data_IF_287482366456
#
_entry.id   IF_287482366456
#
_cell.length_a   1.000
_cell.length_b   1.000
_cell.length_c   1.000
_cell.angle_alpha   90.00
_cell.angle_beta   90.00
_cell.angle_gamma   90.00
#
_symmetry.space_group_name_H-M   'P 1'
#
loop_
_entity.id
_entity.type
_entity.pdbx_description
1 polymer ?
#
# COMPACT_ATOMS: atom_id res chain seq x y z
N UNK A 1 22.76 17.95 -17.18
CA UNK A 1 21.35 18.78 -16.80
C UNK A 1 20.84 18.48 -18.38
N UNK A 2 19.36 17.99 -18.58
CA UNK A 2 18.96 17.26 -19.61
C UNK A 2 18.85 15.71 -19.73
N UNK A 3 19.26 14.99 -18.80
CA UNK A 3 19.04 13.69 -18.54
C UNK A 3 17.69 12.70 -18.76
N UNK A 4 16.68 13.90 -18.14
CA UNK A 4 15.43 13.41 -18.17
C UNK A 4 14.23 14.20 -19.34
N UNK A 5 14.72 14.81 -20.16
CA UNK A 5 14.74 15.29 -21.71
C UNK A 5 15.15 13.78 -22.43
N UNK A 6 16.01 13.75 -22.50
CA UNK A 6 16.60 12.34 -23.24
C UNK A 6 16.13 11.08 -22.90
N UNK A 7 16.09 10.88 -21.31
CA UNK A 7 15.32 9.86 -21.03
C UNK A 7 13.99 9.53 -21.66
N UNK A 8 12.93 10.54 -21.55
CA UNK A 8 11.93 10.80 -22.24
C UNK A 8 11.18 10.55 -23.94
N UNK A 9 12.29 11.33 -24.19
CA UNK A 9 12.14 10.90 -26.08
C UNK A 9 13.10 9.55 -26.03
N UNK A 10 13.80 8.94 -25.79
CA UNK A 10 13.85 7.28 -25.86
C UNK A 10 12.68 6.38 -25.21
N UNK A 11 12.37 7.00 -24.01
CA UNK A 11 10.81 6.21 -23.94
C UNK A 11 9.84 6.16 -24.83
N UNK A 12 10.08 7.29 -25.66
CA UNK A 12 8.79 7.50 -26.63
C UNK A 12 8.75 6.90 -28.12
N UNK A 13 10.26 6.01 -27.81
CA UNK A 13 10.55 5.83 -29.51
C UNK A 13 11.94 4.21 -29.00
N UNK A 14 11.41 3.65 -28.05
CA UNK A 14 11.83 2.50 -27.55
C UNK A 14 10.89 1.38 -27.58
N UNK A 15 11.35 0.22 -28.73
CA UNK A 15 10.08 -0.94 -28.70
C UNK A 15 10.48 -2.26 -27.74
N UNK A 16 11.42 -2.42 -26.91
CA UNK A 16 12.01 -2.96 -26.04
C UNK A 16 11.14 -2.73 -24.93
N UNK A 17 10.16 -3.97 -24.23
CA UNK A 17 9.70 -3.71 -23.16
C UNK A 17 10.39 -3.63 -21.49
N UNK A 18 11.41 -4.28 -21.92
CA UNK A 18 11.77 -3.88 -20.70
C UNK A 18 12.67 -2.99 -20.49
N UNK A 19 13.15 -2.39 -21.49
CA UNK A 19 13.42 -1.14 -22.24
C UNK A 19 12.65 0.36 -21.39
N UNK A 20 11.49 0.19 -21.69
CA UNK A 20 10.40 0.80 -21.41
C UNK A 20 10.04 0.90 -19.67
N UNK A 21 10.07 -0.12 -19.14
CA UNK A 21 10.11 -0.22 -18.06
C UNK A 21 11.57 -0.20 -17.05
N UNK A 22 12.41 0.37 -17.14
CA UNK A 22 13.47 0.95 -16.78
C UNK A 22 13.58 2.42 -17.11
N UNK A 23 13.22 2.79 -18.80
CA UNK A 23 13.27 4.43 -18.55
C UNK A 23 11.52 4.98 -17.42
N UNK A 24 10.81 4.28 -17.67
CA UNK A 24 9.53 4.90 -16.87
C UNK A 24 10.08 4.93 -15.34
N UNK A 25 10.51 3.95 -14.49
CA UNK A 25 11.43 3.81 -13.28
C UNK A 25 12.13 4.86 -12.96
N UNK A 26 12.94 5.87 -14.09
CA UNK A 26 14.02 6.38 -13.86
C UNK A 26 13.48 8.01 -13.69
N UNK A 27 12.81 7.77 -15.13
CA UNK A 27 11.25 8.91 -15.01
C UNK A 27 10.85 9.41 -14.14
N UNK A 28 10.09 8.78 -13.30
CA UNK A 28 9.50 8.24 -12.09
C UNK A 28 10.41 9.09 -10.89
N UNK A 29 11.51 8.80 -11.37
CA UNK A 29 12.29 9.39 -9.90
C UNK A 29 12.93 10.29 -10.32
N UNK A 30 13.08 10.73 -11.43
CA UNK A 30 13.43 12.55 -11.72
C UNK A 30 12.51 13.29 -12.05
N UNK A 31 11.13 12.86 -11.84
CA UNK A 31 9.89 14.06 -11.59
C UNK A 31 9.92 13.93 -10.49
N UNK A 32 9.70 13.06 -9.42
CA UNK A 32 9.75 13.00 -8.02
C UNK A 32 10.73 13.88 -7.15
N UNK A 33 9.87 14.71 -6.41
CA UNK A 33 10.30 16.00 -5.52
C UNK A 33 10.75 15.20 -4.72
N UNK A 34 12.18 15.89 -4.08
CA UNK A 34 12.39 15.06 -2.46
C UNK A 34 11.16 15.83 -1.78
N UNK A 35 11.30 14.56 -0.42
CA UNK A 35 10.19 15.31 0.82
C UNK A 35 10.99 16.58 1.38
N UNK A 36 9.92 17.51 1.99
CA UNK A 36 10.26 18.40 1.91
C UNK A 36 11.07 18.47 3.75
N UNK A 37 11.81 19.30 3.88
CA UNK A 37 12.55 19.17 5.35
C UNK A 37 11.32 18.37 6.56
N UNK A 38 11.90 17.57 7.20
CA UNK A 38 11.21 16.57 8.03
C UNK A 38 9.93 15.60 7.45
N UNK A 39 9.85 15.60 6.49
CA UNK A 39 9.20 14.70 5.78
C UNK A 39 10.52 12.95 5.72
N UNK A 40 11.44 12.76 5.93
CA UNK A 40 12.32 11.79 5.01
C UNK A 40 12.09 10.74 6.22
N UNK A 41 11.36 11.12 7.90
CA UNK A 41 10.73 9.84 8.40
C UNK A 41 9.64 9.58 8.75
N UNK A 42 8.94 9.10 7.76
CA UNK A 42 7.66 8.78 7.80
C UNK A 42 6.80 8.42 9.68
N UNK A 43 7.90 8.16 10.14
CA UNK A 43 7.84 7.86 11.80
C UNK A 43 7.65 9.03 12.51
N UNK A 44 8.70 9.99 11.90
CA UNK A 44 8.41 11.68 12.52
C UNK A 44 7.76 12.36 12.22
N UNK A 45 7.21 12.02 11.03
CA UNK A 45 6.05 13.56 9.96
C UNK A 45 4.74 13.56 11.17
N UNK A 46 4.52 14.51 11.06
CA UNK A 46 3.03 14.80 11.76
C UNK A 46 1.84 14.43 10.69
N UNK A 47 0.77 13.91 10.79
CA UNK A 47 0.16 13.01 10.48
C UNK A 47 -1.14 14.32 10.50
N UNK A 48 -1.48 14.72 9.23
CA UNK A 48 -3.05 15.26 9.62
C UNK A 48 -4.21 14.59 9.82
N UNK A 49 -4.88 15.29 10.65
CA UNK A 49 -6.09 15.23 11.57
C UNK A 49 -7.12 14.40 10.61
N UNK A 50 -7.24 14.45 8.95
CA UNK A 50 -8.26 13.07 8.33
C UNK A 50 -7.76 12.20 7.95
N UNK A 51 -6.62 12.36 7.95
CA UNK A 51 -5.72 10.96 7.99
C UNK A 51 -5.98 10.37 9.60
N UNK A 52 -5.52 10.83 10.37
CA UNK A 52 -5.67 10.20 11.62
C UNK A 52 -6.76 9.22 11.77
N UNK A 53 -7.89 10.47 11.46
CA UNK A 53 -9.26 9.58 11.88
C UNK A 53 -9.63 8.27 10.79
N UNK A 54 -8.92 8.99 9.45
CA UNK A 54 -9.22 7.78 8.59
C UNK A 54 -8.04 6.27 9.26
N UNK A 55 -7.10 6.20 10.10
CA UNK A 55 -6.41 5.23 9.95
C UNK A 55 -6.94 4.70 11.15
N UNK A 56 -7.80 5.30 12.27
CA UNK A 56 -7.87 4.67 13.50
C UNK A 56 -9.23 4.53 13.29
N UNK A 57 -9.89 4.45 11.94
CA UNK A 57 -11.95 3.77 11.39
C UNK A 57 -11.19 2.54 10.84
N UNK A 58 -10.03 2.70 10.05
CA UNK A 58 -9.35 1.08 9.79
C UNK A 58 -9.12 0.32 10.91
N UNK A 59 -8.41 0.51 11.44
CA UNK A 59 -7.64 -0.09 12.70
C UNK A 59 -9.08 -0.86 13.49
N UNK A 60 -10.12 -0.12 14.39
CA UNK A 60 -11.30 -0.61 14.53
C UNK A 60 -12.08 -1.36 13.84
N UNK A 61 -11.78 -0.99 11.97
CA UNK A 61 -13.02 -2.18 10.91
C UNK A 61 -12.27 -3.27 10.90
N UNK A 62 -10.49 -3.37 11.21
CA UNK A 62 -9.99 -4.74 11.28
C UNK A 62 -10.32 -5.81 12.36
N UNK A 63 -10.25 -4.96 13.63
CA UNK A 63 -10.35 -5.29 15.19
C UNK A 63 -11.98 -6.07 14.74
N UNK A 64 -12.85 -5.37 14.53
CA UNK A 64 -14.36 -6.11 14.33
C UNK A 64 -14.60 -7.09 13.61
N UNK A 65 -13.82 -7.16 12.53
CA UNK A 65 -13.44 -8.18 11.67
C UNK A 65 -12.84 -9.54 12.08
N UNK A 66 -11.89 -9.30 12.76
CA UNK A 66 -11.01 -10.50 12.96
C UNK A 66 -12.06 -10.68 14.47
N UNK A 67 -12.41 -10.12 15.67
CA UNK A 67 -13.58 -10.61 16.48
C UNK A 67 -14.67 -11.50 15.80
N UNK A 68 -15.77 -11.07 14.66
CA UNK A 68 -16.76 -12.02 14.05
C UNK A 68 -15.87 -13.15 13.49
N UNK A 69 -15.13 -13.02 12.65
CA UNK A 69 -14.04 -14.40 12.05
C UNK A 69 -13.90 -15.39 13.03
N UNK A 70 -13.41 -14.93 14.48
CA UNK A 70 -13.07 -15.85 15.88
C UNK A 70 -14.75 -16.27 16.13
N UNK A 71 -15.94 -15.11 16.41
CA UNK A 71 -16.81 -15.69 16.73
C UNK A 71 -17.52 -17.20 15.78
N UNK A 72 -17.05 -17.00 14.60
CA UNK A 72 -17.72 -17.83 13.42
C UNK A 72 -16.80 -18.83 13.78
N UNK A 73 -15.70 -18.87 13.92
CA UNK A 73 -14.80 -20.33 14.62
C UNK A 73 -15.14 -21.01 15.38
N UNK A 74 -15.63 -20.12 16.21
CA UNK A 74 -16.17 -21.09 17.87
C UNK A 74 -17.42 -21.62 17.66
N UNK A 75 -18.13 -20.91 16.41
CA UNK A 75 -19.74 -21.55 16.85
C UNK A 75 -19.42 -22.78 15.49
N UNK A 76 -18.74 -22.60 14.68
CA UNK A 76 -18.17 -24.14 13.33
C UNK A 76 -17.87 -25.10 14.48
N UNK A 77 -17.17 -24.68 15.10
CA UNK A 77 -16.44 -25.81 15.78
C UNK A 77 -17.22 -26.46 17.00
N UNK A 78 -18.24 -25.44 17.76
CA UNK A 78 -19.34 -26.40 18.65
C UNK A 78 -20.42 -27.05 17.67
N UNK A 79 -20.76 -26.67 16.55
CA UNK A 79 -21.35 -27.46 15.56
C UNK A 79 -20.87 -29.16 15.24
N UNK A 80 -19.34 -28.86 14.84
CA UNK A 80 -19.11 -30.24 14.26
C UNK A 80 -18.69 -30.93 15.69
N UNK A 81 -18.65 -30.92 16.95
CA UNK A 81 -18.72 -31.45 18.35
C UNK A 81 -19.88 -31.79 18.26
N UNK A 82 -20.60 -31.41 17.99
CA UNK A 82 -22.39 -32.19 18.15
C UNK A 82 -22.87 -33.19 17.13
N UNK A 83 -22.14 -32.82 16.02
CA UNK A 83 -22.37 -33.75 14.90
C UNK A 83 -21.53 -34.78 15.24
N UNK A 84 -20.72 -34.89 15.78
CA UNK A 84 -19.76 -36.34 15.98
C UNK A 84 -20.18 -37.15 17.22
N UNK A 85 -21.10 -36.58 18.32
CA UNK A 85 -21.89 -36.95 19.20
C UNK A 85 -23.32 -37.81 19.10
N UNK A 86 -23.44 -37.41 18.18
CA UNK A 86 -24.77 -38.26 17.64
C UNK A 86 -24.26 -39.22 16.49
#
# INVERSE_FOLDING_TARGET
>A
RGTYVVLRELHRCEPEPAVLAACERVIQVLIDNEPGPGMENLLQVTVPEELQRQLRRLDGHDEDEDEEEEEDEEDEEEEEDEEEEE
#
